data_IF_597978513701
#
_entry.id   IF_597978513701
#
_cell.length_a   1.000
_cell.length_b   1.000
_cell.length_c   1.000
_cell.angle_alpha   90.00
_cell.angle_beta   90.00
_cell.angle_gamma   90.00
#
_symmetry.space_group_name_H-M   'P 1'
#
loop_
_entity.id
_entity.type
_entity.pdbx_description
1 polymer ?
#
# COMPACT_ATOMS: atom_id res chain seq x y z
N UNK A 1 -27.52 -4.21 13.85
CA UNK A 1 -27.56 -3.17 14.31
C UNK A 1 -26.39 -2.33 14.65
N UNK A 2 -25.66 -3.18 14.77
CA UNK A 2 -24.04 -2.77 15.03
C UNK A 2 -23.23 -2.37 13.39
N UNK A 3 -24.25 -2.49 12.33
CA UNK A 3 -23.14 -2.25 11.47
C UNK A 3 -23.82 -0.79 10.85
N UNK A 4 -24.76 -0.28 11.76
CA UNK A 4 -25.59 0.82 11.57
C UNK A 4 -24.48 2.10 12.71
N UNK A 5 -24.04 1.56 13.36
CA UNK A 5 -23.49 2.61 14.46
C UNK A 5 -21.55 2.71 14.62
N UNK A 6 -20.94 1.44 13.55
CA UNK A 6 -20.14 1.36 13.77
C UNK A 6 -19.94 0.62 12.17
N UNK A 7 -19.94 1.02 10.79
CA UNK A 7 -19.97 0.80 9.59
C UNK A 7 -18.48 -0.10 9.18
N UNK A 8 -17.53 0.53 9.95
CA UNK A 8 -16.11 -0.07 9.97
C UNK A 8 -15.17 -0.04 11.29
N UNK A 9 -15.22 -1.06 11.95
CA UNK A 9 -14.91 -1.28 13.41
C UNK A 9 -13.30 -1.04 13.33
N UNK A 10 -12.32 -1.58 12.10
CA UNK A 10 -11.15 -1.58 12.02
C UNK A 10 -10.90 0.19 11.44
N UNK A 11 -11.86 1.03 11.00
CA UNK A 11 -11.32 2.16 11.02
C UNK A 11 -11.68 3.49 12.13
N UNK A 12 -12.73 2.69 12.95
CA UNK A 12 -12.43 3.41 14.14
C UNK A 12 -11.58 3.21 14.98
N UNK A 13 -11.23 2.07 15.32
CA UNK A 13 -10.22 1.51 16.04
C UNK A 13 -8.56 2.15 16.09
N UNK A 14 -8.45 2.03 14.48
CA UNK A 14 -7.14 3.08 13.78
C UNK A 14 -7.30 4.86 14.56
N UNK A 15 -8.30 5.31 13.73
CA UNK A 15 -8.89 6.66 14.32
C UNK A 15 -8.60 7.26 16.05
N UNK A 16 -8.95 6.16 16.83
CA UNK A 16 -8.51 6.25 18.40
C UNK A 16 -6.76 6.43 18.41
N UNK A 17 -6.40 5.24 17.96
CA UNK A 17 -4.58 4.86 17.88
C UNK A 17 -3.94 6.22 17.28
N UNK A 18 -4.16 6.26 16.48
CA UNK A 18 -3.51 7.58 15.78
C UNK A 18 -4.24 8.84 16.87
N UNK A 19 -5.35 9.18 16.92
CA UNK A 19 -5.49 10.16 17.56
C UNK A 19 -4.76 10.50 19.70
N UNK A 20 -4.70 8.91 20.05
CA UNK A 20 -4.06 9.36 21.20
C UNK A 20 -2.39 9.12 21.01
N UNK A 21 -1.97 8.75 19.62
CA UNK A 21 -0.65 8.99 18.96
C UNK A 21 -0.47 10.72 19.24
N UNK A 22 -1.22 11.22 18.13
CA UNK A 22 -1.22 12.76 17.87
C UNK A 22 -0.70 13.42 19.22
N UNK A 23 -2.08 13.39 20.33
CA UNK A 23 -1.75 14.11 21.41
C UNK A 23 -1.31 13.58 22.32
N UNK A 24 -0.67 12.18 22.15
CA UNK A 24 0.91 12.07 22.99
C UNK A 24 0.75 12.19 24.42
N UNK A 25 -0.82 12.35 24.92
CA UNK A 25 -1.14 12.47 26.68
C UNK A 25 -2.21 11.31 26.41
N UNK A 26 -2.36 10.17 27.24
CA UNK A 26 -3.78 9.32 27.40
C UNK A 26 -4.51 9.80 28.60
N UNK A 27 -5.38 10.80 28.77
CA UNK A 27 -6.13 11.08 29.86
C UNK A 27 -7.22 10.95 29.28
N UNK A 28 -8.36 10.69 30.17
CA UNK A 28 -10.05 10.09 30.20
C UNK A 28 -10.77 10.78 29.30
N UNK A 29 -10.30 12.36 29.38
CA UNK A 29 -11.06 13.10 28.13
C UNK A 29 -10.20 13.09 27.17
N UNK A 30 -9.09 12.81 26.75
CA UNK A 30 -8.52 12.77 25.72
C UNK A 30 -8.91 11.17 24.97
N UNK A 31 -9.17 10.39 25.51
CA UNK A 31 -9.82 9.41 25.14
C UNK A 31 -11.24 9.22 24.43
N UNK A 32 -11.77 9.66 25.82
CA UNK A 32 -13.58 10.02 25.19
C UNK A 32 -13.51 10.70 24.05
N UNK A 33 -12.88 11.82 23.74
CA UNK A 33 -12.96 12.58 22.34
C UNK A 33 -12.21 11.80 21.57
N UNK A 34 -11.20 11.05 21.46
CA UNK A 34 -11.03 9.76 20.05
C UNK A 34 -11.82 9.28 20.13
N UNK A 35 -12.93 8.99 21.06
CA UNK A 35 -14.06 7.25 20.34
C UNK A 35 -15.03 8.25 19.99
N UNK A 36 -14.86 9.37 20.47
CA UNK A 36 -16.05 10.12 19.69
C UNK A 36 -16.06 10.54 18.25
N UNK A 37 -14.99 11.24 18.09
CA UNK A 37 -14.77 11.17 16.14
C UNK A 37 -14.26 9.89 15.92
N UNK A 38 -13.48 8.65 16.09
CA UNK A 38 -13.46 7.66 16.03
C UNK A 38 -14.53 6.78 15.47
N UNK A 39 -15.80 7.44 15.77
CA UNK A 39 -17.68 6.87 15.86
C UNK A 39 -17.54 7.62 14.73
N UNK A 40 -17.62 9.27 14.84
CA UNK A 40 -18.37 10.37 14.19
C UNK A 40 -17.92 10.52 12.20
N UNK A 41 -16.47 10.31 12.28
CA UNK A 41 -15.71 10.34 11.26
C UNK A 41 -16.13 9.25 10.59
N UNK A 42 -16.58 8.04 10.38
CA UNK A 42 -16.47 6.62 9.78
C UNK A 42 -17.99 6.66 9.18
N UNK A 43 -19.19 7.08 10.26
CA UNK A 43 -20.75 7.36 9.74
C UNK A 43 -20.37 8.46 8.79
N UNK A 44 -20.27 9.65 8.84
CA UNK A 44 -19.87 10.61 8.10
C UNK A 44 -19.08 10.32 7.07
N UNK A 45 -18.54 9.72 6.68
CA UNK A 45 -17.80 9.15 5.71
C UNK A 45 -18.19 7.69 4.60
N UNK A 46 -18.62 6.81 5.47
CA UNK A 46 -19.65 6.01 4.87
C UNK A 46 -20.03 5.96 3.49
N UNK A 47 -21.02 6.91 3.40
CA UNK A 47 -21.27 6.83 1.71
C UNK A 47 -20.03 6.90 0.51
N UNK A 48 -19.18 7.21 1.32
CA UNK A 48 -18.26 7.21 0.28
C UNK A 48 -16.64 6.23 0.38
N UNK A 49 -17.80 4.97 1.19
CA UNK A 49 -17.22 3.77 1.20
C UNK A 49 -17.69 2.46 0.82
N UNK A 50 -18.14 2.67 -0.91
CA UNK A 50 -19.53 1.83 -1.03
C UNK A 50 -19.09 0.43 -0.77
N UNK A 51 -18.15 -0.17 -0.90
CA UNK A 51 -17.27 -1.44 -0.71
C UNK A 51 -16.47 -1.11 0.60
N UNK A 52 -17.11 -2.35 1.85
CA UNK A 52 -15.90 -2.11 2.34
C UNK A 52 -14.65 -3.04 1.96
N UNK A 53 -13.52 -3.17 2.04
CA UNK A 53 -12.38 -4.56 2.18
C UNK A 53 -12.58 -5.23 3.06
N UNK A 54 -12.58 -6.35 2.20
CA UNK A 54 -12.62 -7.96 3.38
C UNK A 54 -11.01 -8.16 3.65
N UNK A 55 -10.75 -7.85 4.49
CA UNK A 55 -9.21 -8.59 5.07
C UNK A 55 -9.62 -9.96 5.67
N UNK A 56 -9.21 -10.92 5.27
CA UNK A 56 -8.87 -11.86 4.72
C UNK A 56 -7.64 -12.49 6.17
N UNK A 57 -6.94 -11.95 6.54
CA UNK A 57 -6.00 -12.48 7.40
C UNK A 57 -5.14 -11.26 7.74
N UNK A 58 -5.33 -10.90 8.94
CA UNK A 58 -4.44 -9.98 9.17
C UNK A 58 -2.80 -10.48 9.79
N UNK A 59 -2.51 -11.65 10.16
CA UNK A 59 -0.57 -11.84 10.21
C UNK A 59 -0.41 -11.60 8.78
N UNK A 60 -1.33 -12.43 7.66
CA UNK A 60 -0.78 -12.07 6.63
C UNK A 60 -0.12 -10.64 5.90
N UNK A 61 -1.01 -9.75 6.21
CA UNK A 61 -0.42 -8.03 6.32
C UNK A 61 0.73 -7.83 7.22
N UNK A 62 1.05 -8.15 8.38
CA UNK A 62 2.15 -8.17 9.42
C UNK A 62 3.21 -8.51 8.30
N UNK A 63 2.91 -9.74 7.58
CA UNK A 63 3.69 -10.30 6.45
C UNK A 63 4.62 -9.55 5.56
N UNK A 64 3.17 -9.27 4.94
CA UNK A 64 3.53 -8.06 3.86
C UNK A 64 4.32 -7.26 4.20
N UNK A 65 4.02 -6.58 5.15
CA UNK A 65 4.59 -5.52 5.57
C UNK A 65 6.26 -5.03 6.25
N UNK A 66 6.41 -6.44 6.73
CA UNK A 66 7.78 -6.88 7.04
C UNK A 66 8.55 -7.10 5.76
N UNK A 67 7.92 -7.44 5.02
CA UNK A 67 9.16 -7.72 3.34
C UNK A 67 9.27 -6.27 2.79
N UNK A 68 7.95 -6.27 2.59
CA UNK A 68 8.03 -4.17 2.11
C UNK A 68 9.03 -3.31 2.71
N UNK A 69 9.03 -3.34 4.03
CA UNK A 69 9.79 -2.97 5.02
C UNK A 69 11.43 -3.29 4.93
N UNK A 70 11.52 -4.74 4.74
CA UNK A 70 12.78 -5.24 4.16
C UNK A 70 13.26 -4.36 2.57
N UNK A 71 12.64 -4.74 1.89
CA UNK A 71 12.87 -4.39 0.29
C UNK A 71 13.06 -2.92 -0.26
N UNK A 72 12.09 -2.05 1.14
CA UNK A 72 12.39 -0.08 1.28
C UNK A 72 14.33 -0.29 0.76
N UNK A 73 14.58 -0.95 2.51
CA UNK A 73 15.85 -0.82 2.90
C UNK A 73 17.00 -1.42 1.81
N UNK A 74 16.67 -2.40 1.36
CA UNK A 74 17.42 -3.33 0.15
C UNK A 74 17.44 -1.99 -1.10
N UNK A 75 16.51 -2.09 -1.74
CA UNK A 75 16.29 -0.94 -2.56
C UNK A 75 16.83 0.35 -2.57
N UNK A 76 17.18 1.44 -1.39
CA UNK A 76 17.11 2.51 -1.15
C UNK A 76 19.06 2.03 -1.34
N UNK A 77 19.88 0.82 -0.68
CA UNK A 77 20.80 0.52 -1.01
C UNK A 77 21.55 0.21 -2.21
N UNK A 78 20.61 -0.30 -3.19
CA UNK A 78 20.66 -0.80 -4.49
C UNK A 78 21.17 0.48 -5.50
N UNK A 79 19.79 1.56 -5.03
CA UNK A 79 19.68 2.93 -5.74
C UNK A 79 21.01 3.66 -5.29
N UNK A 80 21.23 4.08 -4.27
CA UNK A 80 22.55 4.57 -3.66
C UNK A 80 23.95 3.62 -4.92
N UNK A 81 24.17 2.49 -4.59
CA UNK A 81 24.88 2.07 -5.42
C UNK A 81 24.74 1.98 -7.54
N UNK A 82 23.73 2.45 -7.64
CA UNK A 82 23.58 2.75 -9.31
C UNK A 82 24.07 4.18 -9.26
N UNK A 83 23.66 4.88 -8.40
CA UNK A 83 24.07 7.02 -8.13
C UNK A 83 25.67 6.71 -7.90
N UNK A 84 26.26 6.13 -6.87
CA UNK A 84 27.67 5.90 -7.01
C UNK A 84 28.64 5.59 -7.76
N UNK A 85 28.41 4.20 -8.31
CA UNK A 85 28.94 3.43 -9.46
C UNK A 85 28.60 3.29 -10.55
N UNK A 86 27.72 3.34 -10.85
CA UNK A 86 27.00 3.78 -12.47
C UNK A 86 27.15 4.66 -13.17
N UNK A 87 27.58 4.75 -14.40
CA UNK A 87 27.66 5.85 -15.06
C UNK A 87 26.40 5.76 -16.00
N UNK A 88 26.29 7.04 -16.16
CA UNK A 88 24.68 7.75 -16.78
C UNK A 88 24.35 6.37 -17.92
N UNK A 89 25.42 6.79 -18.88
CA UNK A 89 25.10 6.04 -20.06
C UNK A 89 24.75 4.57 -19.91
N UNK A 90 25.00 3.29 -18.81
CA UNK A 90 24.66 2.41 -18.70
C UNK A 90 23.55 2.40 -18.24
N UNK A 91 22.77 2.95 -17.09
CA UNK A 91 21.43 3.14 -16.62
C UNK A 91 20.69 3.20 -17.69
N UNK A 92 19.48 1.91 -17.71
CA UNK A 92 18.49 1.43 -18.79
C UNK A 92 17.00 1.81 -18.08
N UNK A 93 16.91 2.96 -18.44
CA UNK A 93 15.21 3.28 -17.49
C UNK A 93 14.41 2.84 -18.55
N UNK A 94 13.58 2.31 -17.99
CA UNK A 94 12.38 1.51 -19.23
C UNK A 94 10.67 1.40 -18.36
N UNK A 95 10.08 1.19 -19.28
CA UNK A 95 8.49 1.29 -18.83
C UNK A 95 7.97 0.24 -18.83
N UNK A 96 7.46 -0.59 -17.79
CA UNK A 96 7.02 -1.53 -17.78
C UNK A 96 5.61 -1.60 -17.36
N UNK A 97 4.82 -2.39 -18.20
CA UNK A 97 3.22 -2.97 -18.02
C UNK A 97 2.93 -3.94 -16.83
N UNK A 98 2.73 -3.85 -15.91
CA UNK A 98 2.49 -4.92 -15.15
C UNK A 98 0.94 -5.45 -15.25
N UNK A 99 0.29 -6.35 -15.89
CA UNK A 99 -1.15 -6.60 -16.15
C UNK A 99 -1.37 -7.20 -14.17
N UNK A 100 -2.60 -6.83 -13.98
CA UNK A 100 -3.01 -7.01 -12.85
C UNK A 100 -4.03 -8.21 -12.89
N UNK A 101 -3.93 -9.04 -11.32
CA UNK A 101 -4.89 -9.93 -11.03
C UNK A 101 -5.88 -9.95 -9.96
N UNK A 102 -5.14 -8.58 -9.65
CA UNK A 102 -5.89 -7.74 -8.30
C UNK A 102 -7.21 -7.37 -8.95
N UNK A 103 -8.16 -7.27 -7.85
CA UNK A 103 -9.92 -7.03 -8.63
C UNK A 103 -10.01 -6.22 -7.63
N UNK A 104 -9.41 -5.78 -7.05
CA UNK A 104 -9.92 -4.89 -5.37
C UNK A 104 -9.14 -3.43 -5.48
N UNK A 105 -9.95 -2.51 -5.70
CA UNK A 105 -9.11 -1.00 -6.07
C UNK A 105 -8.41 -1.03 -4.75
N UNK A 106 -9.12 -1.32 -3.72
CA UNK A 106 -7.61 -1.10 -2.35
C UNK A 106 -6.32 -1.68 -2.65
N UNK A 107 -6.48 -3.42 -2.81
CA UNK A 107 -5.28 -3.92 -3.13
C UNK A 107 -4.88 -3.28 -4.20
N UNK A 108 -5.08 -2.93 -5.68
CA UNK A 108 -4.30 -2.02 -6.39
C UNK A 108 -4.12 -1.23 -5.74
N UNK A 109 -4.61 -0.45 -5.28
CA UNK A 109 -3.33 0.88 -4.55
C UNK A 109 -2.36 0.68 -3.43
N UNK A 110 -2.68 -0.30 -2.71
CA UNK A 110 -1.55 -0.74 -1.81
C UNK A 110 -0.69 -1.61 -2.80
N UNK A 111 -0.50 -1.99 -3.87
CA UNK A 111 0.42 -2.99 -4.69
C UNK A 111 1.22 -1.25 -5.42
N UNK A 112 0.24 -0.49 -6.09
CA UNK A 112 1.10 0.73 -6.91
C UNK A 112 1.45 1.34 -5.94
N UNK A 113 1.44 2.10 -4.17
CA UNK A 113 2.25 2.20 -3.62
C UNK A 113 3.48 1.48 -2.88
N UNK A 114 3.38 0.28 -3.04
CA UNK A 114 4.47 -0.21 -2.80
C UNK A 114 5.35 -0.18 -3.32
N UNK A 115 5.11 -0.27 -4.52
CA UNK A 115 6.02 -0.17 -5.83
C UNK A 115 6.64 0.97 -6.17
N UNK A 116 6.12 2.28 -5.89
CA UNK A 116 6.85 3.78 -6.04
C UNK A 116 7.49 3.46 -4.65
N UNK A 117 7.23 3.49 -3.22
CA UNK A 117 8.09 3.36 -2.38
C UNK A 117 9.09 2.19 -2.33
N UNK A 118 8.86 1.41 -3.28
CA UNK A 118 10.67 0.62 -3.65
C UNK A 118 11.38 1.32 -4.42
N UNK A 119 12.36 2.06 -3.41
CA UNK A 119 13.64 3.20 -4.58
C UNK A 119 13.63 2.08 -5.99
N UNK A 120 13.95 2.91 -7.43
CA UNK A 120 13.67 2.80 -8.11
C UNK A 120 12.50 2.78 -9.63
N UNK A 121 11.46 2.23 -8.32
CA UNK A 121 10.45 2.66 -9.29
C UNK A 121 9.89 3.10 -8.73
N UNK A 122 8.97 3.68 -9.89
CA UNK A 122 7.60 4.69 -9.77
C UNK A 122 6.46 4.09 -10.72
N UNK A 123 4.79 3.96 -9.82
CA UNK A 123 3.61 3.64 -10.58
C UNK A 123 3.21 5.15 -11.44
N UNK A 124 3.22 4.70 -12.13
CA UNK A 124 2.72 6.18 -13.15
C UNK A 124 1.30 6.18 -13.75
N UNK A 125 0.64 4.99 -13.78
CA UNK A 125 -0.41 5.46 -14.58
C UNK A 125 -1.29 3.49 -14.03
N UNK A 126 -2.56 4.50 -14.18
CA UNK A 126 -3.67 2.59 -14.36
C UNK A 126 -4.46 2.61 -15.30
N UNK A 127 -4.62 1.61 -16.10
CA UNK A 127 -5.78 1.24 -17.36
C UNK A 127 -6.75 1.74 -16.90
N UNK A 128 -7.52 2.26 -17.87
CA UNK A 128 -8.74 2.35 -17.88
C UNK A 128 -9.89 1.43 -17.22
N UNK A 129 -9.86 0.15 -17.40
CA UNK A 129 -10.17 -1.17 -16.69
C UNK A 129 -9.71 -1.25 -15.72
N UNK A 130 -8.85 -1.07 -15.07
CA UNK A 130 -7.93 -1.20 -13.60
C UNK A 130 -7.12 -2.85 -13.58
N UNK A 131 -6.62 -3.08 -15.07
CA UNK A 131 -6.06 -4.11 -15.20
C UNK A 131 -4.57 -4.63 -15.64
N UNK A 132 -4.12 -3.45 -15.56
CA UNK A 132 -2.50 -2.97 -15.84
C UNK A 132 -2.24 -1.83 -15.05
N UNK A 133 -1.08 -2.00 -14.38
CA UNK A 133 -0.49 -0.67 -14.01
C UNK A 133 0.77 -0.52 -14.98
N UNK A 134 0.89 0.99 -15.15
CA UNK A 134 2.59 1.27 -15.95
C UNK A 134 3.46 1.58 -15.03
N UNK A 135 4.71 1.57 -14.93
CA UNK A 135 5.50 1.33 -13.86
C UNK A 135 6.61 2.03 -14.56
N UNK A 136 7.55 3.21 -14.23
CA UNK A 136 8.82 3.82 -14.63
C UNK A 136 9.72 3.06 -13.68
N UNK A 137 10.74 2.28 -14.44
CA UNK A 137 12.26 1.95 -13.72
C UNK A 137 13.33 2.69 -13.70
N UNK A 138 13.92 2.91 -12.56
CA UNK A 138 15.06 3.53 -13.18
C UNK A 138 15.99 2.69 -14.14
N UNK A 139 16.56 1.71 -13.88
CA UNK A 139 17.33 0.62 -14.19
C UNK A 139 16.91 -0.32 -14.59
N UNK A 140 16.39 -1.62 -15.67
CA UNK A 140 15.14 -2.38 -15.91
C UNK A 140 15.86 -2.39 -17.20
N UNK A 141 17.34 -3.24 -16.92
CA UNK A 141 18.00 -3.92 -18.20
C UNK A 141 16.96 -4.79 -18.62
N UNK A 142 16.00 -5.67 -17.74
CA UNK A 142 15.09 -7.04 -18.12
C UNK A 142 13.63 -6.48 -17.79
N UNK A 143 12.96 -5.74 -18.35
CA UNK A 143 12.05 -5.47 -17.97
C UNK A 143 10.42 -6.72 -17.70
N UNK A 144 10.77 -7.34 -18.34
CA UNK A 144 10.37 -8.80 -17.83
C UNK A 144 10.42 -9.41 -16.54
N UNK A 145 11.48 -9.42 -16.27
CA UNK A 145 12.16 -9.89 -14.95
C UNK A 145 11.63 -9.46 -14.21
N UNK A 146 11.33 -7.56 -14.33
CA UNK A 146 11.09 -6.87 -13.47
C UNK A 146 9.58 -6.88 -12.93
N UNK A 147 8.72 -7.16 -14.07
CA UNK A 147 7.17 -7.35 -14.01
C UNK A 147 7.13 -8.81 -13.08
N UNK A 148 7.71 -9.67 -13.20
CA UNK A 148 7.50 -11.24 -12.98
C UNK A 148 8.19 -11.34 -11.27
N UNK A 149 8.81 -10.67 -11.25
CA UNK A 149 9.35 -10.05 -9.46
C UNK A 149 8.29 -9.81 -8.53
N UNK A 150 7.39 -8.51 -9.58
CA UNK A 150 6.81 -7.69 -8.78
C UNK A 150 5.07 -8.41 -8.57
N UNK A 151 4.82 -9.29 -9.80
CA UNK A 151 3.46 -10.39 -8.98
C UNK A 151 3.81 -11.11 -8.56
N UNK A 152 5.05 -12.01 -8.23
CA UNK A 152 5.41 -13.30 -7.72
C UNK A 152 5.85 -12.69 -6.29
N UNK A 153 6.09 -11.06 -6.33
CA UNK A 153 6.49 -10.93 -4.50
C UNK A 153 5.55 -10.40 -3.80
N UNK A 154 5.10 -9.37 -4.58
CA UNK A 154 3.95 -8.51 -3.90
C UNK A 154 2.36 -8.97 -4.51
N UNK A 155 1.84 -8.92 -5.77
CA UNK A 155 0.79 -9.07 -5.83
C UNK A 155 -0.19 -10.93 -5.67
N UNK A 156 0.45 -11.65 -5.16
CA UNK A 156 0.42 -13.05 -5.07
C UNK A 156 -0.19 -12.45 -3.16
N UNK A 157 0.73 -12.25 -2.98
CA UNK A 157 0.50 -11.88 -1.39
C UNK A 157 -0.46 -10.64 -0.94
N UNK A 158 -0.90 -10.14 -2.16
CA UNK A 158 -1.95 -9.08 -1.82
C UNK A 158 -2.98 -9.58 -2.26
N UNK A 159 -2.85 -10.37 -3.47
CA UNK A 159 -4.43 -11.66 -3.33
C UNK A 159 -4.85 -12.63 -2.44
N UNK A 160 -4.08 -13.01 -1.76
CA UNK A 160 -4.07 -13.85 -0.19
C UNK A 160 -4.48 -12.47 1.29
N UNK A 161 -4.61 -11.57 0.99
CA UNK A 161 -4.84 -10.64 1.88
C UNK A 161 -6.02 -10.14 1.92
N UNK A 162 -6.79 -9.76 0.27
CA UNK A 162 -7.37 -8.90 -0.04
C UNK A 162 -8.63 -9.45 -0.85
N UNK A 163 -8.41 -11.25 -1.74
CA UNK A 163 -9.29 -12.08 -2.80
C UNK A 163 -9.04 -13.66 -2.00
#
# INVERSE_FOLDING_TARGET
>A
MMHKILPHPYLTLLLIVVWQMLVNKVTPGNLLLGTILGVLIPLVTAPYWPNTPRLRSIPRIVEYVLIVLWDICVANVQVAMIILFKANANTRPAWVTIPLELKTPEAITVLAGTITMTPGTVSSDLSADGRSLLVHCLDAPDPEAVRDQIKARYERRLMEIFE
#
